data_IF_177750594151
#
_entry.id   IF_177750594151
#
_cell.length_a   1.000
_cell.length_b   1.000
_cell.length_c   1.000
_cell.angle_alpha   90.00
_cell.angle_beta   90.00
_cell.angle_gamma   90.00
#
_symmetry.space_group_name_H-M   'P 1'
#
loop_
_entity.id
_entity.type
_entity.pdbx_description
1 polymer ?
#
# COMPACT_ATOMS: atom_id res chain seq x y z
N UNK A 1 1.43 -2.46 16.15
CA UNK A 1 2.61 -2.37 16.56
C UNK A 1 3.96 -1.29 16.34
N UNK A 2 4.75 -1.21 17.06
CA UNK A 2 5.33 -0.14 16.57
C UNK A 2 7.32 -0.77 16.77
N UNK A 3 8.14 -0.55 16.04
CA UNK A 3 9.71 -0.99 15.66
C UNK A 3 10.40 0.12 16.33
N UNK A 4 11.49 -1.24 16.83
CA UNK A 4 12.52 -0.01 17.09
C UNK A 4 13.39 0.92 16.02
N UNK A 5 13.09 0.28 15.12
CA UNK A 5 13.76 1.18 13.81
C UNK A 5 13.38 0.89 12.68
N UNK A 6 13.35 1.67 11.57
CA UNK A 6 12.91 1.69 9.77
C UNK A 6 12.93 0.32 9.23
N UNK A 7 14.77 -0.16 9.45
CA UNK A 7 14.98 -1.23 8.79
C UNK A 7 14.29 -2.68 9.38
N UNK A 8 14.07 -2.50 10.62
CA UNK A 8 13.23 -3.70 10.96
C UNK A 8 11.70 -3.92 10.78
N UNK A 9 10.71 -2.62 10.76
CA UNK A 9 9.92 -2.33 9.87
C UNK A 9 9.53 -3.21 9.00
N UNK A 10 10.43 -2.30 7.69
CA UNK A 10 10.74 -3.13 6.07
C UNK A 10 10.86 -3.84 6.31
N UNK A 11 11.59 -4.84 6.92
CA UNK A 11 12.17 -6.17 6.61
C UNK A 11 10.77 -7.10 7.28
N UNK A 12 10.20 -6.85 8.73
CA UNK A 12 8.40 -7.51 8.91
C UNK A 12 8.17 -7.11 7.53
N UNK A 13 7.66 -5.89 7.04
CA UNK A 13 6.51 -5.60 6.02
C UNK A 13 6.47 -6.21 4.60
N UNK A 14 8.46 -6.76 4.21
CA UNK A 14 8.32 -7.62 3.03
C UNK A 14 8.08 -8.60 3.45
N UNK A 15 8.56 -9.63 4.46
CA UNK A 15 8.57 -10.88 4.72
C UNK A 15 7.22 -11.09 5.06
N UNK A 16 5.83 -10.14 5.06
CA UNK A 16 4.72 -9.85 5.11
C UNK A 16 4.18 -11.44 4.59
N UNK A 17 4.17 -11.36 2.85
CA UNK A 17 4.09 -12.82 2.05
C UNK A 17 4.31 -14.16 2.29
N UNK A 18 4.82 -14.40 3.53
CA UNK A 18 5.29 -15.71 4.44
C UNK A 18 4.06 -15.67 5.13
N UNK A 19 2.95 -14.96 5.58
CA UNK A 19 1.59 -15.08 6.29
C UNK A 19 0.66 -15.31 5.27
N UNK A 20 0.82 -15.49 3.73
CA UNK A 20 -0.29 -15.71 2.86
C UNK A 20 -0.88 -17.30 2.87
N UNK A 21 -2.01 -17.38 3.29
CA UNK A 21 -2.81 -18.56 3.81
C UNK A 21 -2.73 -19.02 4.82
N UNK A 22 -2.05 -18.22 6.23
CA UNK A 22 -2.34 -18.48 7.46
C UNK A 22 -3.32 -17.87 8.31
N UNK A 23 -4.07 -17.23 7.70
CA UNK A 23 -5.39 -16.60 8.10
C UNK A 23 -4.83 -15.45 8.94
N UNK A 24 -3.53 -14.81 9.10
CA UNK A 24 -2.64 -13.46 9.98
C UNK A 24 -2.81 -12.60 8.71
N UNK A 25 -3.07 -11.24 8.87
CA UNK A 25 -2.95 -9.98 8.08
C UNK A 25 -2.17 -9.12 8.83
N UNK A 26 -1.33 -8.34 8.02
CA UNK A 26 -0.75 -7.40 8.47
C UNK A 26 -0.61 -6.22 7.35
N UNK A 27 -1.29 -5.16 8.38
CA UNK A 27 -1.86 -3.87 7.70
C UNK A 27 -0.62 -2.75 8.41
N UNK A 28 -0.95 -1.81 6.86
CA UNK A 28 -0.36 -0.73 7.80
C UNK A 28 -1.21 0.33 8.26
N UNK A 29 -0.98 0.74 9.25
CA UNK A 29 -2.00 1.87 10.09
C UNK A 29 -1.04 3.71 8.95
N UNK A 30 -2.64 3.69 8.71
CA UNK A 30 -2.24 5.15 7.66
C UNK A 30 -3.29 6.15 8.22
N UNK A 31 -2.82 7.44 8.25
CA UNK A 31 -3.46 8.59 8.42
C UNK A 31 -4.68 8.57 7.85
N UNK A 32 -5.88 9.02 8.03
CA UNK A 32 -7.29 9.39 7.48
C UNK A 32 -6.97 9.75 6.00
N UNK A 33 -6.30 11.19 5.64
CA UNK A 33 -6.11 11.58 4.56
C UNK A 33 -5.84 10.20 3.19
N UNK A 34 -4.72 10.01 3.65
CA UNK A 34 -4.42 8.58 3.53
C UNK A 34 -4.48 7.24 2.88
N UNK A 35 -5.71 6.94 4.18
CA UNK A 35 -6.78 6.00 4.14
C UNK A 35 -7.53 6.41 3.07
N UNK A 36 -7.99 7.70 3.03
CA UNK A 36 -8.62 7.81 1.84
C UNK A 36 -8.73 7.26 0.25
N UNK A 37 -7.44 7.83 0.09
CA UNK A 37 -6.40 7.92 -1.16
C UNK A 37 -6.62 6.45 -1.87
N UNK A 38 -6.02 5.63 -0.40
CA UNK A 38 -6.23 3.79 -0.82
C UNK A 38 -6.85 3.07 -1.25
N UNK A 39 -8.42 3.96 -0.65
CA UNK A 39 -9.69 2.94 -0.70
C UNK A 39 -10.23 3.93 -2.28
N UNK A 40 -9.92 4.73 -2.16
CA UNK A 40 -10.53 5.20 -3.81
C UNK A 40 -9.02 4.62 -5.03
N UNK A 41 -8.11 4.75 -5.11
CA UNK A 41 -6.96 3.88 -5.51
C UNK A 41 -7.92 2.33 -5.57
N UNK A 42 -7.81 1.59 -4.36
CA UNK A 42 -8.30 -0.04 -4.42
C UNK A 42 -9.75 -0.15 -5.28
N UNK A 43 -10.99 1.20 -5.12
CA UNK A 43 -11.91 1.30 -6.03
C UNK A 43 -11.83 1.28 -7.13
N UNK A 44 -10.87 2.19 -7.88
CA UNK A 44 -10.24 2.14 -9.63
C UNK A 44 -9.46 1.06 -10.14
N UNK A 45 -8.46 0.40 -9.43
CA UNK A 45 -7.35 -0.61 -9.82
C UNK A 45 -7.97 -1.58 -9.38
N UNK A 46 -8.72 -1.70 -8.23
CA UNK A 46 -8.51 -3.14 -7.44
C UNK A 46 -7.48 -3.81 -6.42
N UNK A 47 -8.15 -4.35 -5.74
CA UNK A 47 -7.64 -4.53 -4.18
C UNK A 47 -5.65 -5.10 -4.32
N UNK A 48 -5.85 -6.38 -5.45
CA UNK A 48 -4.95 -6.92 -5.68
C UNK A 48 -3.61 -5.61 -6.46
N UNK A 49 -3.88 -4.96 -7.43
CA UNK A 49 -3.06 -3.50 -7.56
C UNK A 49 -2.85 -2.64 -6.65
N UNK A 50 -3.29 -2.57 -5.87
CA UNK A 50 -3.15 -1.40 -4.76
C UNK A 50 -2.44 -1.94 -3.23
N UNK A 51 -1.09 -1.20 -2.42
CA UNK A 51 -0.87 -1.88 -1.81
C UNK A 51 0.06 -0.87 -0.64
N UNK A 52 0.07 -0.62 0.18
CA UNK A 52 0.81 0.27 1.18
C UNK A 52 3.08 -0.28 1.07
N UNK A 53 3.12 0.95 1.05
CA UNK A 53 4.67 0.46 1.54
C UNK A 53 5.52 2.05 1.91
N UNK A 54 5.83 1.92 3.55
CA UNK A 54 6.45 2.87 4.61
C UNK A 54 5.59 4.40 4.32
N UNK A 55 4.08 4.32 4.67
CA UNK A 55 3.27 5.01 4.41
C UNK A 55 3.05 5.52 3.61
N UNK A 56 3.47 4.95 2.04
CA UNK A 56 3.17 5.55 1.06
C UNK A 56 1.95 4.55 0.05
N UNK A 57 1.47 4.65 -0.69
CA UNK A 57 0.27 4.47 -1.45
C UNK A 57 1.27 4.21 -3.07
N UNK A 58 0.84 2.61 -3.20
CA UNK A 58 1.58 2.11 -4.23
C UNK A 58 0.55 1.68 -5.34
N UNK A 59 0.39 1.75 -6.35
CA UNK A 59 -0.74 1.19 -7.73
C UNK A 59 0.15 0.65 -9.05
N UNK A 60 -0.31 -0.50 -9.06
CA UNK A 60 -0.08 -0.95 -10.75
C UNK A 60 -1.10 -0.54 -11.15
N UNK A 61 -0.42 0.37 -12.45
CA UNK A 61 -1.73 0.81 -13.39
C UNK A 61 -1.49 -0.78 -14.38
N UNK A 62 -2.77 -0.61 -15.59
CA UNK A 62 -3.48 -1.49 -16.22
C UNK A 62 -2.37 -2.01 -17.38
N UNK A 63 -1.20 -1.37 -17.80
CA UNK A 63 0.23 -1.29 -18.44
C UNK A 63 0.95 -1.90 -17.91
N UNK A 64 1.23 -1.93 -16.28
CA UNK A 64 1.88 -2.94 -15.50
C UNK A 64 3.23 -2.01 -14.81
N UNK A 65 2.73 -0.67 -14.93
CA UNK A 65 3.80 0.18 -14.64
C UNK A 65 3.36 0.51 -12.79
N UNK A 66 4.71 0.65 -11.65
CA UNK A 66 4.27 0.84 -10.52
C UNK A 66 4.06 2.25 -10.32
N UNK A 67 3.05 3.15 -10.02
CA UNK A 67 3.08 4.63 -8.95
C UNK A 67 3.60 4.33 -7.76
N UNK A 68 3.81 5.44 -7.25
CA UNK A 68 3.90 5.88 -5.52
C UNK A 68 2.78 7.56 -5.78
N UNK A 69 1.97 7.10 -5.08
CA UNK A 69 1.15 8.65 -4.67
C UNK A 69 1.01 8.82 -2.96
N UNK A 70 0.60 9.98 -2.69
CA UNK A 70 0.31 10.69 -1.66
C UNK A 70 -1.15 11.80 -1.57
N UNK A 71 -1.62 11.70 -2.86
CA UNK A 71 -2.97 12.82 -3.09
C UNK A 71 -3.79 12.61 -3.98
N UNK A 72 -4.80 12.72 -4.29
CA UNK A 72 -6.03 12.25 -5.24
C UNK A 72 -5.52 12.90 -6.86
N UNK A 73 -5.25 13.65 -6.77
CA UNK A 73 -4.60 13.90 -8.01
C UNK A 73 -3.53 13.32 -8.57
N UNK A 74 -2.29 13.12 -8.19
CA UNK A 74 -1.69 11.60 -8.74
C UNK A 74 -2.89 10.33 -8.97
N UNK A 75 -3.37 10.01 -8.33
CA UNK A 75 -3.99 8.86 -8.55
C UNK A 75 -5.29 9.44 -9.86
N UNK A 76 -5.48 10.53 -9.96
CA UNK A 76 -6.65 10.88 -11.14
C UNK A 76 -5.56 10.78 -12.61
N UNK A 77 -4.11 11.24 -12.01
CA UNK A 77 -3.18 11.13 -13.14
C UNK A 77 -2.70 9.85 -14.13
N UNK A 78 -2.88 9.06 -12.90
CA UNK A 78 -2.72 7.60 -13.68
C UNK A 78 -3.55 7.39 -14.48
N UNK A 79 -3.30 6.43 -15.80
CA UNK A 79 -4.09 6.00 -16.53
C UNK A 79 -5.28 5.46 -16.26
#
# INVERSE_FOLDING_TARGET
>A
MKFRDWSLRDAVWSAKTNLKGTGVTISEFLIKSRHKIFLAARQRFGVTKCWTRDGSIMVLDPEGKRHRIATMSELSAIP
#
